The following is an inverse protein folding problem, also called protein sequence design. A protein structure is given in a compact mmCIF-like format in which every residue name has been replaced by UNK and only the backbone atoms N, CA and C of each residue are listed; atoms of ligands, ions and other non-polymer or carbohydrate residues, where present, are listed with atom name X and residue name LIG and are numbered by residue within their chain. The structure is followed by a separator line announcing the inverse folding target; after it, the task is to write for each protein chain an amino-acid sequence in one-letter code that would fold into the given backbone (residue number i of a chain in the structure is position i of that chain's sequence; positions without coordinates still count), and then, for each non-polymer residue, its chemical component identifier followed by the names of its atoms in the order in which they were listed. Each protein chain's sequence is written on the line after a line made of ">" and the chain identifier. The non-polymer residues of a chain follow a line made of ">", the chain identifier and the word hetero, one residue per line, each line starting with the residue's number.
data_IF_931431553347
#
_entry.id   IF_931431553347
#
_cell.length_a   1.000
_cell.length_b   1.000
_cell.length_c   1.000
_cell.angle_alpha   90.00
_cell.angle_beta   90.00
_cell.angle_gamma   90.00
#
_symmetry.space_group_name_H-M   'P 1'
#
loop_
_entity.id
_entity.type
_entity.pdbx_description
1 polymer ?
#
# COMPACT_ATOMS: atom_id res chain seq x y z
N UNK A 1 -18.61 8.92 16.47
CA UNK A 1 -18.10 8.13 17.16
C UNK A 1 -16.27 7.11 16.21
N UNK A 2 -16.82 7.12 14.82
CA UNK A 2 -16.45 5.98 14.09
C UNK A 2 -14.97 7.22 13.56
N UNK A 3 -15.08 8.36 12.83
CA UNK A 3 -14.17 9.00 12.82
C UNK A 3 -12.92 9.50 13.57
N UNK A 4 -13.18 10.10 14.48
CA UNK A 4 -12.42 9.95 15.73
C UNK A 4 -11.29 8.94 15.75
N UNK A 5 -11.84 7.57 15.83
CA UNK A 5 -11.22 6.72 15.85
C UNK A 5 -10.61 6.34 14.86
N UNK A 6 -10.58 7.28 13.07
CA UNK A 6 -9.67 6.35 12.32
C UNK A 6 -8.74 8.08 12.28
N UNK A 7 -8.92 8.81 12.94
CA UNK A 7 -8.09 9.81 12.85
C UNK A 7 -7.26 9.87 13.82
N UNK A 8 -7.34 9.24 15.02
CA UNK A 8 -6.48 8.68 15.96
C UNK A 8 -5.80 8.05 15.58
N UNK A 9 -5.53 6.84 14.77
CA UNK A 9 -4.92 5.86 14.16
C UNK A 9 -4.34 6.57 13.51
N UNK A 10 -4.69 7.30 11.97
CA UNK A 10 -3.69 7.81 11.32
C UNK A 10 -2.51 8.77 11.69
N UNK A 11 -2.84 9.32 13.17
CA UNK A 11 -2.05 10.24 13.80
C UNK A 11 -1.01 9.21 14.45
N UNK A 12 -1.30 8.23 15.11
CA UNK A 12 -0.95 7.42 15.74
C UNK A 12 0.25 6.36 14.90
N UNK A 13 -0.10 6.14 13.52
CA UNK A 13 0.44 5.50 12.55
C UNK A 13 1.75 6.44 12.10
N UNK A 14 1.10 7.51 11.83
CA UNK A 14 2.11 8.62 11.20
C UNK A 14 3.65 8.72 12.15
N UNK A 15 2.88 9.14 13.77
CA UNK A 15 3.88 9.06 14.79
C UNK A 15 4.84 8.04 14.80
N UNK A 16 4.51 6.33 15.05
CA UNK A 16 4.98 5.23 15.27
C UNK A 16 5.66 5.15 13.72
N UNK A 17 5.34 5.57 12.63
CA UNK A 17 6.11 5.43 11.29
C UNK A 17 7.87 6.53 11.48
N UNK A 18 7.87 7.78 11.70
CA UNK A 18 8.53 8.40 11.98
C UNK A 18 9.51 7.87 12.83
N UNK A 19 8.91 7.52 14.11
CA UNK A 19 9.96 7.08 14.87
C UNK A 19 10.69 5.66 14.75
N UNK A 20 9.98 4.61 13.93
CA UNK A 20 10.41 3.30 13.07
C UNK A 20 11.71 3.84 11.94
N UNK A 21 11.71 4.89 11.21
CA UNK A 21 12.25 5.66 10.42
C UNK A 21 13.44 6.42 11.23
N UNK A 22 13.20 6.94 12.06
CA UNK A 22 14.58 7.53 13.18
C UNK A 22 15.27 6.13 13.92
N UNK A 23 14.66 5.10 13.86
CA UNK A 23 15.58 4.45 14.61
C UNK A 23 16.21 3.16 14.26
N UNK A 24 15.67 2.87 12.87
CA UNK A 24 16.00 2.16 11.84
C UNK A 24 17.38 3.41 10.61
N UNK A 25 17.39 4.26 10.49
CA UNK A 25 18.07 5.37 9.68
C UNK A 25 19.85 4.99 10.25
N UNK A 26 20.11 5.08 11.50
CA UNK A 26 21.67 5.27 12.40
C UNK A 26 21.91 3.63 12.19
N UNK A 27 20.93 2.51 11.80
CA UNK A 27 21.25 1.29 11.55
C UNK A 27 21.51 0.73 10.29
N UNK A 28 21.00 1.45 9.39
CA UNK A 28 21.50 1.35 7.80
C UNK A 28 22.72 1.92 7.34
N UNK A 29 22.78 3.41 7.80
CA UNK A 29 23.87 3.86 7.85
C UNK A 29 24.79 2.96 8.80
N UNK A 30 25.53 2.75 10.04
CA UNK A 30 26.38 1.74 10.19
C UNK A 30 26.73 0.51 9.58
N UNK A 31 25.66 -0.42 9.09
CA UNK A 31 25.51 -1.39 8.48
C UNK A 31 26.08 -1.16 7.28
N UNK A 32 25.75 0.06 6.62
CA UNK A 32 26.53 0.40 5.43
C UNK A 32 28.28 0.87 5.23
N UNK A 33 28.54 1.10 6.41
CA UNK A 33 29.73 1.66 6.74
C UNK A 33 30.96 -0.24 6.57
N UNK A 34 31.48 -0.06 5.64
CA UNK A 34 32.41 -1.28 5.01
C UNK A 34 31.92 -2.42 4.28
N UNK A 35 30.94 -2.34 3.86
CA UNK A 35 29.92 -2.97 3.08
C UNK A 35 30.38 -2.56 1.53
N UNK A 36 30.93 -3.14 0.97
CA UNK A 36 30.82 -2.57 -0.72
C UNK A 36 29.78 -3.24 -1.17
N UNK A 37 28.52 -2.91 -1.33
CA UNK A 37 27.39 -3.37 -2.27
C UNK A 37 27.64 -3.30 -3.82
N UNK A 38 28.21 -4.46 -4.08
CA UNK A 38 28.25 -4.90 -5.95
C UNK A 38 28.62 -3.73 -6.87
N UNK A 39 28.39 -2.71 -6.73
CA UNK A 39 28.57 -1.62 -7.88
C UNK A 39 28.08 -0.44 -7.16
N UNK A 40 27.64 0.08 -5.47
CA UNK A 40 27.55 1.35 -4.80
C UNK A 40 28.47 1.48 -3.46
N UNK A 41 29.81 1.71 -4.20
CA UNK A 41 30.96 2.17 -3.28
C UNK A 41 30.89 3.18 -2.20
N UNK A 42 29.90 3.83 -1.68
CA UNK A 42 30.01 4.64 -1.33
C UNK A 42 28.83 4.61 -0.03
N UNK A 43 29.79 5.70 1.30
CA UNK A 43 29.51 5.42 2.16
C UNK A 43 27.72 5.48 2.49
N UNK A 44 27.47 4.88 2.92
CA UNK A 44 25.60 5.48 3.33
C UNK A 44 24.55 4.75 2.14
N UNK A 45 24.99 4.09 1.50
CA UNK A 45 24.58 3.03 0.05
C UNK A 45 23.28 2.39 0.90
N UNK A 46 23.27 1.71 1.32
CA UNK A 46 22.14 0.96 1.85
C UNK A 46 20.80 1.79 2.30
N UNK A 47 21.17 2.98 3.25
CA UNK A 47 20.54 4.22 3.65
C UNK A 47 19.39 4.96 2.21
N UNK A 48 20.61 4.77 1.25
CA UNK A 48 20.33 5.90 0.38
C UNK A 48 19.11 4.78 0.01
N UNK A 49 19.31 3.87 -0.69
CA UNK A 49 18.89 2.59 -1.63
C UNK A 49 17.25 2.18 -0.60
N UNK A 50 17.78 2.16 0.25
CA UNK A 50 16.25 2.43 1.05
C UNK A 50 14.98 3.37 0.98
N UNK A 51 15.71 4.34 1.31
CA UNK A 51 14.80 6.07 1.19
C UNK A 51 14.33 5.39 -0.03
N UNK A 52 15.35 5.28 -1.01
CA UNK A 52 14.68 5.92 -2.63
C UNK A 52 13.79 4.47 -3.28
N UNK A 53 13.53 3.37 -2.73
CA UNK A 53 12.48 2.47 -2.49
C UNK A 53 11.48 2.84 -2.14
N UNK A 54 11.31 3.34 -0.68
CA UNK A 54 10.54 3.64 -0.07
C UNK A 54 9.60 4.89 -0.25
N UNK A 55 10.29 5.74 -0.93
CA UNK A 55 9.66 7.12 -1.56
C UNK A 55 8.91 6.20 -3.19
N UNK A 56 9.58 5.64 -3.92
CA UNK A 56 9.29 5.34 -5.16
C UNK A 56 8.21 4.27 -4.89
N UNK A 57 8.06 3.28 -3.71
CA UNK A 57 6.94 2.65 -3.29
C UNK A 57 5.44 3.27 -3.30
N UNK A 58 6.08 4.64 -2.58
CA UNK A 58 5.33 5.73 -1.37
C UNK A 58 4.57 6.08 -2.93
N UNK A 59 4.86 6.98 -3.68
CA UNK A 59 4.80 7.24 -5.25
C UNK A 59 3.81 6.30 -5.86
N UNK A 60 3.99 5.42 -6.13
CA UNK A 60 3.39 4.37 -7.17
C UNK A 60 2.16 4.02 -6.60
N UNK A 61 2.41 3.84 -4.78
CA UNK A 61 1.15 3.76 -4.32
C UNK A 61 0.28 4.42 -4.20
N UNK A 62 0.38 5.66 -3.93
CA UNK A 62 -0.76 7.00 -4.29
C UNK A 62 -0.75 6.88 -5.28
N UNK A 63 -0.31 6.72 -6.87
CA UNK A 63 -0.46 7.28 -8.09
C UNK A 63 -1.52 5.77 -8.19
N UNK A 64 -1.78 4.79 -8.32
CA UNK A 64 -2.22 3.31 -8.52
C UNK A 64 -3.57 3.58 -6.89
N UNK A 65 -3.30 4.30 -5.99
CA UNK A 65 -4.66 4.42 -4.82
C UNK A 65 -5.37 5.81 -5.02
N UNK A 66 -5.52 7.04 -5.86
CA UNK A 66 -5.76 8.13 -5.60
C UNK A 66 -7.19 7.84 -6.15
N UNK A 67 -7.39 6.98 -7.32
CA UNK A 67 -8.63 6.51 -7.82
C UNK A 67 -9.85 5.96 -6.93
N UNK A 68 -8.93 5.12 -6.03
CA UNK A 68 -10.55 4.49 -4.79
C UNK A 68 -11.29 5.41 -4.41
N UNK A 69 -11.21 5.97 -3.49
CA UNK A 69 -11.76 7.14 -2.84
C UNK A 69 -13.27 7.84 -4.17
N UNK A 70 -12.85 8.14 -4.91
CA UNK A 70 -13.77 8.37 -5.80
C UNK A 70 -14.46 7.36 -6.52
N UNK A 71 -14.18 6.17 -6.76
CA UNK A 71 -14.85 4.63 -6.97
C UNK A 71 -15.79 4.36 -6.07
N UNK A 72 -14.94 4.50 -4.66
CA UNK A 72 -16.18 4.31 -3.47
C UNK A 72 -17.37 5.17 -3.03
N UNK A 73 -16.74 6.50 -3.42
CA UNK A 73 -18.27 7.24 -3.29
C UNK A 73 -18.87 7.27 -4.71
N UNK A 74 -18.47 6.93 -5.34
CA UNK A 74 -19.50 6.37 -6.21
C UNK A 74 -20.78 5.48 -6.06
N UNK A 75 -20.03 4.25 -5.55
CA UNK A 75 -20.71 3.15 -5.60
C UNK A 75 -21.83 3.35 -4.34
N UNK A 76 -21.13 3.65 -2.73
CA UNK A 76 -21.88 4.53 -2.03
C UNK A 76 -23.37 5.33 -2.50
N UNK A 77 -22.98 5.92 -3.23
CA UNK A 77 -24.24 7.00 -4.18
C UNK A 77 -24.70 6.27 -5.00
N UNK A 78 -24.70 4.82 -5.82
CA UNK A 78 -25.46 4.43 -6.24
C UNK A 78 -26.21 3.10 -5.83
N UNK A 79 -25.63 3.10 -4.48
CA UNK A 79 -26.32 2.03 -3.63
C UNK A 79 -27.31 2.83 -2.68
N UNK A 80 -27.14 4.04 -2.37
CA UNK A 80 -27.85 4.68 -1.87
C UNK A 80 -28.72 5.11 -2.80
N UNK A 81 -29.08 5.36 -3.89
CA UNK A 81 -29.83 5.41 -4.85
C UNK A 81 -31.09 4.34 -4.98
N UNK A 82 -30.59 3.12 -5.25
CA UNK A 82 -30.84 2.40 -5.09
C UNK A 82 -31.91 1.85 -3.89
N UNK A 83 -31.77 1.63 -2.76
CA UNK A 83 -31.94 1.65 -1.51
C UNK A 83 -33.41 2.50 -1.56
N UNK A 84 -32.95 3.71 -1.69
CA UNK A 84 -34.38 4.86 -1.68
C UNK A 84 -34.94 4.52 -2.57
N UNK A 85 -34.94 4.49 -3.79
CA UNK A 85 -35.84 3.60 -4.57
C UNK A 85 -36.60 3.07 -4.40
N UNK A 86 -35.87 1.89 -3.82
CA UNK A 86 -36.89 0.85 -3.16
C UNK A 86 -37.98 0.60 -2.27
N UNK A 87 -37.23 1.57 -1.12
CA UNK A 87 -38.31 1.80 -0.08
C UNK A 87 -39.46 3.27 -0.51
N UNK A 88 -39.60 3.62 -1.72
CA UNK A 88 -40.33 4.49 -2.43
C UNK A 88 -41.36 3.65 -3.01
N UNK A 89 -40.82 2.31 -3.60
CA UNK A 89 -41.62 1.48 -4.07
C UNK A 89 -42.08 0.68 -3.16
N UNK A 90 -41.84 0.48 -1.86
CA UNK A 90 -42.35 -0.33 -0.92
C UNK A 90 -43.97 0.20 -0.59
N UNK A 91 -44.03 2.02 -0.20
CA UNK A 91 -44.80 2.64 -0.18
C UNK A 91 -45.72 2.97 -1.42
N UNK A 92 -45.35 2.81 -2.58
CA UNK A 92 -45.91 3.21 -3.69
C UNK A 92 -45.17 2.34 -4.97
N UNK A 93 -46.17 0.92 -5.49
CA UNK A 93 -45.94 0.17 -6.56
C UNK A 93 -46.14 0.41 -7.96
N UNK A 94 -46.62 1.63 -7.71
CA UNK A 94 -46.80 2.42 -8.90
C UNK A 94 -45.51 3.19 -9.73
N UNK A 95 -44.63 3.40 -8.79
CA UNK A 95 -43.49 4.46 -9.03
C UNK A 95 -42.83 3.48 -9.22
N UNK A 96 -42.64 2.19 -9.47
CA UNK A 96 -41.52 1.48 -9.89
C UNK A 96 -41.45 0.65 -10.51
N UNK A 97 -41.78 0.30 -12.16
CA UNK A 97 -41.46 -0.41 -13.06
C UNK A 97 -40.21 -1.79 -13.36
N UNK A 98 -40.43 -2.71 -13.44
CA UNK A 98 -39.18 -3.43 -13.47
C UNK A 98 -37.81 -3.17 -14.49
N UNK A 99 -38.72 -2.57 -15.08
CA UNK A 99 -37.52 -2.03 -16.11
C UNK A 99 -36.46 -0.73 -15.15
N UNK A 100 -36.88 -0.22 -14.30
CA UNK A 100 -36.17 1.18 -13.54
C UNK A 100 -35.45 0.35 -12.83
N UNK A 101 -35.71 -0.87 -11.92
CA UNK A 101 -35.39 -1.45 -11.20
C UNK A 101 -34.12 -2.10 -11.58
N UNK A 102 -34.35 -2.79 -12.86
CA UNK A 102 -33.03 -3.49 -13.15
C UNK A 102 -31.89 -3.01 -13.87
N UNK A 103 -32.64 -1.19 -14.23
CA UNK A 103 -31.42 -0.43 -14.91
C UNK A 103 -30.95 -0.24 -13.34
N UNK A 104 -30.96 0.21 -12.09
CA UNK A 104 -30.67 0.81 -10.89
C UNK A 104 -29.94 -0.37 -10.19
N UNK A 105 -30.39 -1.88 -10.33
CA UNK A 105 -29.40 -2.57 -10.04
C UNK A 105 -28.14 -3.04 -11.15
N UNK A 106 -28.12 -2.84 -12.37
CA UNK A 106 -27.34 -2.85 -13.23
C UNK A 106 -26.11 -1.68 -13.48
N UNK A 107 -26.54 -0.24 -12.94
CA UNK A 107 -25.79 0.73 -11.95
C UNK A 107 -24.72 0.23 -11.21
N UNK A 108 -25.48 -0.86 -10.19
CA UNK A 108 -24.58 -0.58 -8.94
C UNK A 108 -23.79 -1.90 -9.15
N UNK A 109 -24.17 -2.62 -9.99
CA UNK A 109 -23.48 -4.11 -10.29
C UNK A 109 -21.66 -3.51 -11.09
N UNK A 110 -22.16 -2.45 -12.42
CA UNK A 110 -21.11 -1.94 -12.98
C UNK A 110 -20.30 -1.28 -12.48
N UNK A 111 -20.84 -0.72 -11.16
CA UNK A 111 -20.26 0.36 -9.82
C UNK A 111 -19.37 -0.72 -9.26
N UNK A 112 -19.78 -1.75 -8.93
CA UNK A 112 -19.34 -2.59 -8.21
C UNK A 112 -18.18 -3.27 -8.77
N UNK A 113 -18.52 -3.52 -10.18
CA UNK A 113 -17.09 -4.23 -10.63
C UNK A 113 -16.11 -3.66 -11.19
N UNK A 114 -16.36 -2.13 -11.48
CA UNK A 114 -15.36 -1.24 -11.93
C UNK A 114 -14.07 -0.65 -10.11
N UNK A 115 -14.87 -0.76 -8.93
CA UNK A 115 -14.26 -0.20 -7.74
C UNK A 115 -13.59 -1.72 -7.00
N UNK A 116 -14.07 -3.11 -7.44
CA UNK A 116 -13.43 -4.45 -7.22
C UNK A 116 -11.87 -4.21 -8.20
N UNK A 117 -12.26 -4.46 -9.52
CA UNK A 117 -11.14 -4.39 -10.24
C UNK A 117 -10.37 -3.77 -10.24
N UNK A 118 -10.23 -2.08 -9.96
CA UNK A 118 -9.41 -1.52 -9.41
C UNK A 118 -8.73 -1.77 -7.86
N UNK A 119 -9.60 -2.23 -6.92
CA UNK A 119 -9.07 -2.48 -6.05
C UNK A 119 -7.86 -3.99 -6.22
N UNK A 120 -8.50 -5.00 -7.11
CA UNK A 120 -7.57 -6.25 -7.27
C UNK A 120 -6.48 -5.51 -7.98
N UNK A 121 -6.13 -4.84 -8.43
CA UNK A 121 -4.91 -4.09 -9.28
C UNK A 121 -4.11 -3.61 -7.92
N UNK A 122 -5.22 -2.79 -7.20
CA UNK A 122 -4.12 -1.53 -6.27
C UNK A 122 -3.60 -3.02 -5.27
N UNK A 123 -4.15 -4.03 -4.64
CA UNK A 123 -3.76 -4.98 -3.66
C UNK A 123 -2.73 -6.39 -4.37
N UNK A 124 -2.81 -6.53 -5.80
CA UNK A 124 -1.55 -7.20 -6.53
C UNK A 124 -0.26 -6.08 -6.53
N UNK A 125 -0.58 -5.11 -7.44
CA UNK A 125 0.35 -4.00 -7.05
C UNK A 125 1.26 -4.40 -5.73
N UNK A 126 0.45 -3.72 -4.77
CA UNK A 126 0.94 -3.73 -3.46
C UNK A 126 1.28 -5.33 -2.42
N UNK A 127 0.95 -6.18 -2.93
CA UNK A 127 1.47 -7.59 -2.29
C UNK A 127 2.79 -7.82 -3.35
N UNK A 128 3.03 -7.61 -5.05
CA UNK A 128 3.94 -7.38 -5.65
C UNK A 128 5.29 -6.67 -4.80
N UNK A 129 4.97 -5.17 -4.73
CA UNK A 129 5.74 -4.83 -4.24
C UNK A 129 6.44 -5.05 -2.82
N UNK A 130 5.43 -5.53 -1.98
CA UNK A 130 5.41 -5.71 -0.69
C UNK A 130 6.54 -7.44 -0.71
N UNK A 131 6.58 -8.51 -1.47
CA UNK A 131 7.45 -9.60 -1.82
C UNK A 131 8.37 -9.12 -2.34
N UNK A 132 8.57 -8.13 -3.45
CA UNK A 132 9.49 -7.56 -4.17
C UNK A 132 10.58 -6.82 -3.12
N UNK A 133 10.26 -6.17 -2.11
CA UNK A 133 11.09 -5.80 -0.74
C UNK A 133 11.71 -6.63 0.05
N UNK A 134 10.82 -7.88 0.31
CA UNK A 134 11.42 -9.14 1.05
C UNK A 134 12.98 -9.52 0.37
N UNK A 135 12.97 -9.84 -1.09
CA UNK A 135 14.05 -10.64 -1.48
C UNK A 135 15.29 -9.20 -1.84
N UNK A 136 14.74 -7.77 -2.20
CA UNK A 136 15.34 -7.32 -2.73
C UNK A 136 17.07 -6.78 -2.16
N UNK A 137 16.97 -6.52 -0.70
CA UNK A 137 18.37 -6.66 0.56
C UNK A 137 18.86 -8.12 0.07
N UNK A 138 18.65 -9.15 -0.41
CA UNK A 138 19.31 -10.77 -0.64
C UNK A 138 19.89 -10.56 -1.83
N UNK A 139 19.14 -9.73 -2.68
CA UNK A 139 19.82 -9.76 -4.25
C UNK A 139 20.86 -8.49 -4.61
N UNK A 140 20.99 -7.76 -3.35
CA UNK A 140 21.52 -6.52 -3.13
C UNK A 140 23.18 -7.13 -2.85
N UNK A 141 22.79 -7.47 -1.20
CA UNK A 141 23.97 -8.41 -0.57
C UNK A 141 24.67 -10.04 -0.64
N UNK A 142 23.99 -10.50 -1.50
CA UNK A 142 24.33 -11.40 -2.11
C UNK A 142 25.51 -11.61 -2.85
N UNK A 143 26.23 -11.02 -3.65
CA UNK A 143 27.27 -11.27 -4.25
C UNK A 143 28.56 -10.77 -2.72
N UNK A 144 28.46 -10.43 -1.78
CA UNK A 144 28.86 -10.07 -0.56
C UNK A 144 29.03 -10.69 0.46
N UNK A 145 27.83 -11.63 0.53
CA UNK A 145 27.77 -13.27 1.00
C UNK A 145 28.85 -14.18 0.18
N UNK A 146 28.56 -13.98 -1.06
CA UNK A 146 29.42 -14.92 -1.67
C UNK A 146 31.11 -14.70 -2.05
N UNK A 147 31.09 -13.55 -1.71
CA UNK A 147 32.59 -13.22 -1.32
C UNK A 147 33.25 -13.27 0.19
N UNK A 148 32.27 -13.94 1.07
CA UNK A 148 32.60 -13.86 2.71
C UNK A 148 32.85 -12.34 3.24
N UNK A 149 32.38 -11.12 2.48
CA UNK A 149 32.57 -10.47 3.24
C UNK A 149 31.49 -9.93 4.31
N UNK A 150 30.77 -10.46 4.40
CA UNK A 150 29.36 -10.12 5.09
C UNK A 150 28.70 -11.97 5.92
N UNK A 151 28.06 -11.30 6.76
CA UNK A 151 27.60 -12.92 7.41
C UNK A 151 25.97 -13.15 7.35
N UNK A 152 25.67 -13.84 6.97
CA UNK A 152 24.09 -14.36 6.90
C UNK A 152 23.01 -13.36 7.86
N UNK A 153 23.96 -13.47 9.39
CA UNK A 153 23.20 -12.46 9.79
C UNK A 153 22.94 -11.38 9.89
N UNK A 154 24.09 -10.61 8.97
CA UNK A 154 24.08 -9.06 8.21
C UNK A 154 22.66 -9.01 7.23
N UNK A 155 23.20 -10.05 6.72
CA UNK A 155 22.00 -9.75 5.70
C UNK A 155 20.67 -10.08 6.41
N UNK A 156 20.63 -10.79 7.70
CA UNK A 156 19.01 -10.67 7.87
C UNK A 156 18.80 -9.55 8.81
N UNK A 157 19.54 -8.43 9.41
CA UNK A 157 19.59 -7.61 9.89
C UNK A 157 19.12 -6.17 9.39
N UNK A 158 19.74 -6.61 7.83
CA UNK A 158 19.73 -5.19 7.01
C UNK A 158 18.11 -5.46 6.56
N UNK A 159 17.91 -6.65 5.92
CA UNK A 159 16.26 -7.08 5.50
C UNK A 159 15.39 -7.06 6.32
N UNK A 160 15.79 -7.05 7.71
CA UNK A 160 14.70 -6.75 8.45
C UNK A 160 14.71 -5.28 8.62
N UNK A 161 15.62 -4.54 8.24
CA UNK A 161 15.83 -2.87 8.50
C UNK A 161 15.08 -2.29 7.16
N UNK A 162 15.40 -3.15 6.33
CA UNK A 162 14.29 -2.89 5.22
C UNK A 162 13.12 -2.87 5.40
N UNK A 163 12.84 -3.97 5.73
CA UNK A 163 11.22 -4.16 5.59
C UNK A 163 10.58 -2.91 6.86
N UNK A 164 11.27 -2.64 7.95
CA UNK A 164 10.19 -1.84 8.69
C UNK A 164 10.78 -0.62 8.18
N UNK A 165 11.84 -0.05 7.07
CA UNK A 165 11.13 1.43 6.59
C UNK A 165 10.26 1.47 5.15
N UNK A 166 9.68 0.17 4.88
CA UNK A 166 8.88 0.38 3.72
C UNK A 166 7.04 -0.24 4.46
N UNK A 167 7.29 -0.53 5.64
CA UNK A 167 6.11 -0.66 6.11
C UNK A 167 5.28 0.49 6.54
#
# INVERSE_FOLDING_TARGET
>A
MRFARQTENLGLGLVRAVLTLASFIPILWALSKGMAIAWLQFEGSLFWVALTTALGGTVLSWYVGIRLPGLEYNNQKTEAALRKDLVYAEDDRSRMDLPTVLNLFTGVRLNNFRLFNHYAYFHLWSNFYSQTMVIFPYLLMGPSLFTGLITLGIIQQVSNAFGKVNE
#
